data_IF_006277701270
#
_entry.id   IF_006277701270
#
_cell.length_a   1.000
_cell.length_b   1.000
_cell.length_c   1.000
_cell.angle_alpha   90.00
_cell.angle_beta   90.00
_cell.angle_gamma   90.00
#
_symmetry.space_group_name_H-M   'P 1'
#
loop_
_entity.id
_entity.type
_entity.pdbx_description
1 polymer ?
#
# COMPACT_ATOMS: atom_id res chain seq x y z
N UNK A 1 61.72 -41.03 35.92
CA UNK A 1 62.72 -40.00 36.33
C UNK A 1 62.59 -38.70 35.63
N UNK A 2 62.75 -37.64 36.98
CA UNK A 2 61.88 -36.03 36.95
C UNK A 2 62.14 -35.34 35.68
N UNK A 3 60.91 -34.52 35.45
CA UNK A 3 60.99 -33.13 35.95
C UNK A 3 61.72 -32.09 34.58
N UNK A 4 61.32 -31.31 34.96
CA UNK A 4 60.52 -29.97 35.34
C UNK A 4 60.55 -29.30 34.56
N UNK A 5 58.89 -28.30 34.75
CA UNK A 5 58.91 -27.22 35.67
C UNK A 5 59.26 -25.73 33.86
N UNK A 6 58.04 -25.10 33.73
CA UNK A 6 57.66 -23.67 34.06
C UNK A 6 56.82 -23.37 32.91
N UNK A 7 56.04 -22.61 33.48
CA UNK A 7 54.73 -21.42 32.44
C UNK A 7 56.26 -20.34 33.13
N UNK A 8 55.80 -19.30 32.24
CA UNK A 8 55.11 -17.83 32.10
C UNK A 8 54.42 -17.54 31.43
N UNK A 9 53.09 -16.80 31.67
CA UNK A 9 52.69 -15.93 31.53
C UNK A 9 52.75 -15.32 29.98
N UNK A 10 51.27 -15.21 29.12
CA UNK A 10 51.05 -14.13 28.03
C UNK A 10 49.75 -13.32 28.48
N UNK A 11 49.86 -12.20 28.48
CA UNK A 11 49.09 -11.40 28.52
C UNK A 11 47.65 -11.10 27.61
N UNK A 12 46.49 -11.10 28.83
CA UNK A 12 44.77 -11.36 27.73
C UNK A 12 45.20 -9.65 27.20
N UNK A 13 45.14 -9.67 25.53
CA UNK A 13 43.98 -8.38 25.69
C UNK A 13 42.95 -8.53 25.46
N UNK A 14 42.05 -7.78 25.66
CA UNK A 14 40.52 -7.99 25.40
C UNK A 14 39.86 -7.48 24.49
N UNK A 15 39.22 -8.75 23.58
CA UNK A 15 38.26 -8.71 22.41
C UNK A 15 36.74 -8.07 23.12
N UNK A 16 36.66 -6.75 22.96
CA UNK A 16 35.28 -6.36 23.04
C UNK A 16 35.32 -5.11 21.70
N UNK A 17 34.59 -5.77 20.69
CA UNK A 17 33.97 -4.89 19.99
C UNK A 17 33.29 -6.13 18.96
N UNK A 18 32.42 -6.36 19.14
CA UNK A 18 31.67 -7.59 17.98
C UNK A 18 30.65 -8.01 18.88
N UNK A 19 29.61 -6.92 19.06
CA UNK A 19 28.39 -7.42 19.62
C UNK A 19 27.20 -6.26 19.82
N UNK A 20 26.76 -5.43 18.97
CA UNK A 20 25.85 -4.65 18.70
C UNK A 20 24.91 -4.42 17.29
N UNK A 21 25.55 -5.05 16.84
CA UNK A 21 24.37 -5.08 14.90
C UNK A 21 23.19 -5.75 15.02
N UNK A 22 22.91 -6.94 15.83
CA UNK A 22 22.25 -7.65 16.09
C UNK A 22 20.64 -7.69 16.98
N UNK A 23 21.02 -6.81 17.27
CA UNK A 23 19.78 -6.15 18.51
C UNK A 23 18.69 -5.10 18.17
N UNK A 24 19.34 -4.50 16.85
CA UNK A 24 18.42 -3.64 16.53
C UNK A 24 17.08 -4.56 15.56
N UNK A 25 17.37 -5.01 15.01
CA UNK A 25 16.35 -5.73 13.88
C UNK A 25 15.11 -6.35 14.88
N UNK A 26 16.04 -6.89 15.99
CA UNK A 26 14.58 -7.48 16.63
C UNK A 26 13.80 -7.07 17.84
N UNK A 27 14.64 -5.97 18.22
CA UNK A 27 13.61 -4.71 18.81
C UNK A 27 12.58 -4.42 17.86
N UNK A 28 12.93 -3.81 16.83
CA UNK A 28 12.11 -3.26 15.46
C UNK A 28 11.18 -4.49 15.55
N UNK A 29 11.10 -5.77 14.94
CA UNK A 29 10.17 -6.42 15.52
C UNK A 29 9.67 -6.70 16.53
N UNK A 30 9.91 -6.56 17.74
CA UNK A 30 9.07 -7.04 18.93
C UNK A 30 8.08 -5.54 19.41
N UNK A 31 8.70 -4.43 18.70
CA UNK A 31 8.12 -3.39 18.43
C UNK A 31 6.59 -3.50 17.72
N UNK A 32 7.04 -3.68 16.41
CA UNK A 32 5.61 -4.41 15.45
C UNK A 32 4.77 -5.35 16.12
N UNK A 33 5.11 -6.50 16.29
CA UNK A 33 4.76 -7.49 17.17
C UNK A 33 3.91 -6.98 18.50
N UNK A 34 4.51 -6.08 19.43
CA UNK A 34 3.84 -5.78 20.52
C UNK A 34 2.90 -4.73 20.16
N UNK A 35 3.04 -3.84 19.11
CA UNK A 35 2.02 -2.77 18.63
C UNK A 35 0.43 -3.59 18.10
N UNK A 36 0.61 -4.49 17.20
CA UNK A 36 -0.38 -6.13 17.29
C UNK A 36 -0.98 -6.56 18.31
N UNK A 37 0.13 -6.84 19.37
CA UNK A 37 -1.00 -7.16 20.45
C UNK A 37 -1.34 -6.66 21.62
N UNK A 38 -1.43 -5.02 21.21
CA UNK A 38 -2.20 -4.01 22.06
C UNK A 38 -3.36 -3.90 21.81
N UNK A 39 -3.93 -4.50 20.06
CA UNK A 39 -5.11 -4.26 19.90
C UNK A 39 -6.04 -5.63 20.01
N UNK A 40 -6.18 -6.20 21.71
CA UNK A 40 -6.62 -7.14 21.90
C UNK A 40 -8.53 -6.09 21.96
N UNK A 41 -9.34 -7.15 21.69
CA UNK A 41 -10.93 -6.60 22.01
C UNK A 41 -11.01 -6.24 23.52
N UNK A 42 -11.39 -4.83 23.74
CA UNK A 42 -11.85 -4.58 25.53
C UNK A 42 -13.34 -5.53 25.23
N UNK A 43 -13.10 -6.38 26.21
CA UNK A 43 -14.34 -6.91 26.51
C UNK A 43 -15.28 -6.09 26.90
N UNK A 44 -16.40 -5.18 26.53
CA UNK A 44 -17.27 -4.95 27.23
C UNK A 44 -18.22 -5.18 28.04
N UNK A 45 -18.17 -5.57 28.83
CA UNK A 45 -18.94 -6.61 30.07
C UNK A 45 -20.61 -5.21 30.44
N UNK A 46 -21.49 -6.07 29.67
CA UNK A 46 -23.09 -5.38 30.53
C UNK A 46 -23.07 -5.84 31.46
N UNK A 47 -23.76 -4.76 31.99
CA UNK A 47 -24.34 -5.13 33.26
C UNK A 47 -25.62 -5.68 32.96
N UNK A 48 -25.71 -6.84 33.95
CA UNK A 48 -27.34 -7.76 33.99
C UNK A 48 -28.16 -6.70 34.69
N UNK A 49 -29.09 -5.89 33.90
CA UNK A 49 -30.62 -5.38 34.04
C UNK A 49 -31.66 -6.87 34.20
N UNK A 50 -32.48 -6.33 35.12
CA UNK A 50 -33.87 -7.51 35.76
C UNK A 50 -35.15 -7.36 34.91
N UNK A 51 -35.55 -8.02 34.17
CA UNK A 51 -36.51 -7.81 33.70
C UNK A 51 -37.85 -6.97 34.67
N UNK A 52 -37.93 -6.07 33.27
CA UNK A 52 -39.39 -5.57 33.63
C UNK A 52 -40.87 -6.39 32.28
N UNK A 53 -42.04 -6.86 32.86
CA UNK A 53 -43.16 -7.36 32.02
C UNK A 53 -43.11 -6.85 30.18
N UNK A 54 -43.61 -8.06 29.73
CA UNK A 54 -44.00 -8.09 28.21
C UNK A 54 -44.24 -6.93 27.58
N UNK A 55 -43.93 -5.68 27.56
CA UNK A 55 -43.76 -4.90 26.29
C UNK A 55 -43.50 -5.85 25.18
N UNK A 56 -44.42 -6.30 24.38
CA UNK A 56 -43.42 -6.58 22.92
C UNK A 56 -42.45 -5.86 22.61
N UNK A 57 -41.26 -5.64 22.76
CA UNK A 57 -40.25 -5.14 22.08
C UNK A 57 -40.20 -4.73 21.08
N UNK A 58 -40.49 -3.46 20.19
CA UNK A 58 -40.16 -3.15 18.79
C UNK A 58 -39.12 -3.96 18.17
N UNK A 59 -39.51 -4.87 16.64
CA UNK A 59 -38.83 -5.31 16.28
C UNK A 59 -37.48 -4.26 15.82
N UNK A 60 -36.40 -5.27 15.84
CA UNK A 60 -34.89 -4.52 15.55
C UNK A 60 -35.33 -4.37 14.07
N UNK A 61 -34.06 -3.78 13.44
CA UNK A 61 -33.78 -3.72 11.58
C UNK A 61 -32.54 -3.65 11.98
N UNK A 62 -31.80 -4.70 11.12
CA UNK A 62 -30.67 -4.47 10.87
C UNK A 62 -30.26 -3.72 9.52
N UNK A 63 -28.95 -3.25 9.25
CA UNK A 63 -28.52 -2.24 8.05
C UNK A 63 -27.08 -2.83 7.85
N UNK A 64 -26.54 -3.70 6.57
CA UNK A 64 -24.90 -3.73 6.48
C UNK A 64 -24.90 -2.90 5.47
N UNK A 65 -23.73 -2.21 4.86
CA UNK A 65 -23.27 -1.43 4.16
C UNK A 65 -22.30 -1.76 3.31
N UNK A 66 -22.70 -2.26 1.78
CA UNK A 66 -21.87 -2.89 0.50
C UNK A 66 -21.48 -1.93 -0.09
N UNK A 67 -20.20 -1.84 -0.41
CA UNK A 67 -19.75 -0.42 -0.97
C UNK A 67 -18.38 -1.02 -1.94
N UNK A 68 -17.84 -0.71 -2.91
CA UNK A 68 -16.71 -0.73 -3.34
C UNK A 68 -16.94 -1.98 -4.49
N UNK A 69 -16.49 -3.29 -4.17
CA UNK A 69 -16.74 -4.57 -5.40
C UNK A 69 -17.13 -5.49 -4.61
N UNK A 70 -18.09 -6.43 -5.18
CA UNK A 70 -18.08 -7.74 -4.11
C UNK A 70 -17.38 -8.46 -4.18
N UNK A 71 -16.73 -8.87 -2.97
CA UNK A 71 -15.38 -10.07 -3.23
C UNK A 71 -16.06 -10.77 -2.23
N UNK A 72 -15.14 -12.27 -2.08
CA UNK A 72 -15.41 -12.95 -1.00
C UNK A 72 -15.67 -12.30 0.74
N UNK A 73 -14.90 -11.39 0.86
CA UNK A 73 -15.21 -10.90 2.08
C UNK A 73 -16.93 -10.65 2.64
N UNK A 74 -16.88 -9.58 1.38
CA UNK A 74 -18.09 -8.68 1.43
C UNK A 74 -19.69 -9.66 1.54
N UNK A 75 -19.38 -11.27 0.47
CA UNK A 75 -20.12 -12.29 0.56
C UNK A 75 -19.98 -12.58 2.12
N UNK A 76 -19.21 -13.14 2.73
CA UNK A 76 -19.38 -13.56 3.70
C UNK A 76 -19.86 -12.76 4.59
N UNK A 77 -19.86 -11.65 4.88
CA UNK A 77 -20.13 -10.82 5.42
C UNK A 77 -22.00 -10.85 5.23
N UNK A 78 -22.28 -10.43 3.94
CA UNK A 78 -23.97 -10.86 3.59
C UNK A 78 -24.00 -11.48 4.77
N UNK A 79 -23.97 -13.28 4.22
CA UNK A 79 -24.22 -14.42 4.88
C UNK A 79 -24.30 -14.16 6.65
N UNK A 80 -23.25 -14.11 7.38
CA UNK A 80 -22.95 -13.98 8.40
C UNK A 80 -24.13 -12.77 9.18
N UNK A 81 -24.11 -11.94 8.22
CA UNK A 81 -25.41 -11.29 9.05
C UNK A 81 -26.98 -11.63 8.53
N UNK A 82 -26.96 -11.95 7.61
CA UNK A 82 -28.53 -12.95 7.92
C UNK A 82 -28.42 -14.03 8.76
N UNK A 83 -27.25 -14.54 9.34
CA UNK A 83 -27.22 -15.42 10.34
C UNK A 83 -27.28 -14.68 11.96
N UNK A 84 -27.01 -13.43 11.90
CA UNK A 84 -27.39 -12.34 12.99
C UNK A 84 -28.25 -12.05 13.36
N UNK A 85 -29.11 -11.78 11.45
CA UNK A 85 -30.43 -11.00 12.21
C UNK A 85 -31.52 -12.16 12.23
N UNK A 86 -31.34 -13.63 11.92
CA UNK A 86 -31.86 -14.39 12.50
C UNK A 86 -31.93 -15.17 13.59
N UNK A 87 -30.64 -15.08 14.19
CA UNK A 87 -30.41 -15.25 15.61
C UNK A 87 -30.61 -14.40 16.61
N UNK A 88 -30.99 -12.87 16.32
CA UNK A 88 -31.37 -12.14 17.04
C UNK A 88 -32.85 -11.91 17.06
N UNK A 89 -33.31 -12.81 15.77
CA UNK A 89 -35.17 -12.23 15.70
C UNK A 89 -35.33 -10.56 14.99
N UNK A 90 -34.55 -10.24 14.59
CA UNK A 90 -34.71 -8.73 14.05
C UNK A 90 -36.27 -8.83 12.93
N UNK A 91 -36.71 -7.63 12.64
CA UNK A 91 -37.84 -7.80 12.22
C UNK A 91 -37.55 -7.25 10.60
N UNK A 92 -36.11 -7.31 9.65
CA UNK A 92 -35.81 -7.37 8.52
C UNK A 92 -34.27 -6.97 8.76
N UNK A 93 -33.38 -7.24 7.68
CA UNK A 93 -32.35 -6.94 7.37
C UNK A 93 -32.28 -5.95 6.16
N UNK A 94 -31.90 -5.22 5.75
CA UNK A 94 -31.11 -4.16 4.88
C UNK A 94 -29.90 -3.70 4.01
N UNK A 95 -29.79 -4.36 2.57
CA UNK A 95 -28.28 -4.12 2.05
C UNK A 95 -28.54 -2.69 1.72
N UNK A 96 -27.73 -1.84 2.32
CA UNK A 96 -27.25 -0.67 1.29
C UNK A 96 -25.85 -0.78 1.08
N UNK A 97 -26.56 -0.35 -0.39
CA UNK A 97 -25.49 -0.74 -1.75
C UNK A 97 -24.88 0.29 -2.82
N UNK A 98 -23.39 0.35 -3.07
CA UNK A 98 -23.15 1.22 -3.47
C UNK A 98 -22.14 0.56 -4.32
N UNK A 99 -22.15 -0.53 -5.92
CA UNK A 99 -21.52 -1.45 -5.94
C UNK A 99 -21.65 -1.15 -7.48
N UNK A 100 -20.48 -1.72 -8.12
CA UNK A 100 -20.94 -1.38 -9.88
C UNK A 100 -19.91 -3.22 -10.30
N UNK A 101 -19.45 -3.69 -9.90
CA UNK A 101 -18.48 -4.92 -10.01
C UNK A 101 -18.55 -5.79 -8.92
N UNK A 102 -18.58 -6.88 -9.34
CA UNK A 102 -18.17 -8.11 -8.22
C UNK A 102 -16.95 -9.05 -8.89
N UNK A 103 -16.64 -9.22 -8.30
CA UNK A 103 -14.70 -10.52 -8.23
C UNK A 103 -15.22 -12.12 -7.98
N UNK A 104 -16.17 -12.24 -7.69
CA UNK A 104 -16.54 -13.33 -7.01
C UNK A 104 -17.03 -14.39 -7.71
N UNK A 105 -16.39 -15.58 -8.08
CA UNK A 105 -16.77 -16.17 -9.34
C UNK A 105 -18.61 -16.71 -9.43
N UNK A 106 -18.76 -17.18 -10.34
CA UNK A 106 -20.44 -17.41 -10.41
C UNK A 106 -21.31 -18.51 -9.66
N UNK A 107 -20.23 -19.07 -9.04
CA UNK A 107 -21.04 -20.37 -8.14
C UNK A 107 -20.76 -20.09 -7.03
N UNK A 108 -20.42 -19.19 -6.51
CA UNK A 108 -20.49 -18.44 -5.16
C UNK A 108 -21.19 -17.20 -4.96
N UNK A 109 -21.52 -16.90 -6.09
CA UNK A 109 -22.61 -15.55 -5.93
C UNK A 109 -23.85 -16.46 -6.21
N UNK A 110 -23.92 -17.30 -6.78
CA UNK A 110 -25.11 -18.13 -6.51
C UNK A 110 -25.45 -19.11 -5.42
N UNK A 111 -25.02 -18.89 -4.04
CA UNK A 111 -24.60 -19.83 -3.08
C UNK A 111 -25.29 -18.07 -2.31
N UNK A 112 -24.66 -16.98 -2.70
CA UNK A 112 -24.97 -16.12 -1.46
C UNK A 112 -26.65 -15.55 -1.97
N UNK A 113 -26.79 -15.81 -3.32
CA UNK A 113 -28.31 -15.86 -3.70
C UNK A 113 -29.26 -16.36 -3.47
N UNK A 114 -28.60 -17.67 -3.21
CA UNK A 114 -29.78 -19.28 -2.47
C UNK A 114 -29.65 -18.94 -0.97
N UNK A 115 -28.62 -18.36 -0.11
CA UNK A 115 -28.47 -17.96 1.58
C UNK A 115 -29.96 -16.66 1.35
N UNK A 116 -29.73 -15.76 0.62
CA UNK A 116 -30.62 -14.08 0.35
C UNK A 116 -31.91 -14.95 0.45
N UNK A 117 -32.41 -15.80 -0.73
CA UNK A 117 -33.82 -16.15 -1.37
C UNK A 117 -34.56 -17.37 0.19
N UNK A 118 -33.02 -17.78 0.84
CA UNK A 118 -33.56 -18.87 2.29
C UNK A 118 -33.26 -18.33 3.22
N UNK A 119 -33.42 -16.81 3.42
CA UNK A 119 -33.54 -16.20 4.82
C UNK A 119 -35.11 -16.22 5.63
N UNK A 120 -34.81 -16.70 6.41
CA UNK A 120 -36.14 -16.18 7.43
C UNK A 120 -36.62 -15.26 7.73
N UNK A 121 -35.71 -14.35 8.06
CA UNK A 121 -35.69 -12.52 7.99
C UNK A 121 -36.05 -12.10 7.00
N UNK A 122 -36.87 -10.97 6.75
CA UNK A 122 -36.82 -10.51 4.90
C UNK A 122 -35.33 -9.54 4.53
N UNK A 123 -34.99 -9.65 3.55
CA UNK A 123 -34.07 -8.99 2.80
C UNK A 123 -34.76 -8.11 2.11
N UNK A 124 -34.09 -6.82 2.51
CA UNK A 124 -34.30 -5.37 1.50
C UNK A 124 -32.60 -4.88 0.62
N UNK A 125 -32.97 -4.34 -0.38
CA UNK A 125 -31.94 -3.66 -0.79
C UNK A 125 -32.48 -2.49 -1.38
N UNK A 126 -31.30 -1.53 -0.86
CA UNK A 126 -31.43 -0.37 -1.00
C UNK A 126 -29.99 0.42 -2.04
N UNK A 127 -30.69 0.87 -3.01
CA UNK A 127 -28.98 1.66 -3.45
C UNK A 127 -29.23 3.04 -3.01
N UNK A 128 -27.76 3.34 -2.62
CA UNK A 128 -27.98 4.55 -2.20
C UNK A 128 -26.70 5.05 -1.04
N UNK A 129 -26.53 6.33 -1.02
CA UNK A 129 -27.25 7.47 -0.80
C UNK A 129 -27.11 7.62 -2.58
N UNK A 130 -27.77 9.35 -2.73
CA UNK A 130 -27.72 9.69 -4.23
C UNK A 130 -26.15 9.88 -4.56
N UNK A 131 -26.18 9.29 -5.92
CA UNK A 131 -25.02 9.26 -7.03
C UNK A 131 -24.68 7.67 -6.94
N UNK A 132 -24.76 7.22 -5.71
CA UNK A 132 -24.86 5.41 -5.56
C UNK A 132 -25.10 4.71 -7.17
N UNK A 133 -24.25 3.21 -7.10
CA UNK A 133 -25.04 2.64 -8.54
C UNK A 133 -24.77 1.23 -7.94
N UNK A 134 -25.93 0.63 -8.24
CA UNK A 134 -25.78 -0.95 -7.93
C UNK A 134 -25.81 -1.58 -9.64
N UNK A 135 -24.86 -2.00 -10.29
CA UNK A 135 -24.75 -2.65 -11.62
C UNK A 135 -24.01 -4.22 -11.60
N UNK A 136 -24.16 -4.67 -13.00
CA UNK A 136 -23.70 -6.37 -12.99
C UNK A 136 -24.11 -7.10 -11.84
N UNK A 137 -23.82 -8.07 -11.41
CA UNK A 137 -23.92 -8.96 -11.01
C UNK A 137 -24.59 -8.48 -9.54
N UNK A 138 -23.98 -7.27 -9.06
CA UNK A 138 -25.06 -6.57 -7.60
C UNK A 138 -26.00 -6.42 -7.94
N UNK A 139 -26.63 -6.17 -9.06
CA UNK A 139 -27.66 -5.68 -9.40
C UNK A 139 -28.51 -7.09 -9.23
N UNK A 140 -27.89 -8.15 -9.98
CA UNK A 140 -28.60 -9.10 -9.86
C UNK A 140 -28.98 -9.69 -8.56
N UNK A 141 -28.13 -9.56 -7.76
CA UNK A 141 -27.98 -9.70 -6.14
C UNK A 141 -29.13 -9.04 -5.07
N UNK A 142 -29.11 -8.00 -5.47
CA UNK A 142 -30.43 -7.35 -5.10
C UNK A 142 -31.66 -7.74 -5.45
N UNK A 143 -32.02 -8.13 -7.05
CA UNK A 143 -33.38 -8.88 -7.40
C UNK A 143 -34.15 -10.41 -6.76
N UNK A 144 -32.85 -10.53 -5.76
CA UNK A 144 -32.97 -11.75 -5.10
C UNK A 144 -33.73 -11.41 -3.82
N UNK A 145 -33.75 -9.89 -3.27
CA UNK A 145 -34.28 -9.41 -2.39
C UNK A 145 -35.85 -9.38 -2.26
N UNK A 146 -36.60 -8.88 -1.40
CA UNK A 146 -37.74 -8.76 -1.08
C UNK A 146 -38.06 -7.85 -1.86
N UNK A 147 -37.64 -6.56 -1.86
CA UNK A 147 -37.92 -5.20 -2.28
C UNK A 147 -36.51 -4.15 -2.47
N UNK A 148 -36.71 -3.43 -3.63
CA UNK A 148 -35.60 -2.66 -4.21
C UNK A 148 -35.81 -1.55 -3.65
N UNK A 149 -35.48 -0.82 -3.11
CA UNK A 149 -35.17 0.71 -3.25
C UNK A 149 -34.06 1.67 -3.75
N UNK A 150 -34.56 2.77 -4.17
CA UNK A 150 -33.13 3.45 -5.14
C UNK A 150 -33.11 4.78 -5.03
N UNK A 151 -32.70 5.44 -4.07
CA UNK A 151 -32.13 6.57 -3.20
C UNK A 151 -32.31 7.41 -4.99
N UNK A 152 -33.29 9.12 -4.62
CA UNK A 152 -32.96 9.94 -5.24
C UNK A 152 -31.40 10.21 -5.98
N UNK A 153 -31.43 10.33 -7.12
CA UNK A 153 -30.33 10.42 -8.03
C UNK A 153 -28.97 9.24 -8.22
N UNK A 154 -29.53 7.84 -7.60
CA UNK A 154 -28.91 6.42 -7.84
C UNK A 154 -29.28 5.88 -8.83
N UNK A 155 -28.50 4.92 -9.25
CA UNK A 155 -28.88 3.66 -10.51
C UNK A 155 -28.81 2.92 -10.30
N UNK A 156 -29.85 2.00 -10.73
CA UNK A 156 -29.90 0.77 -10.90
C UNK A 156 -30.02 -0.14 -12.24
N UNK A 157 -29.26 -0.88 -12.66
CA UNK A 157 -29.57 -1.91 -13.86
C UNK A 157 -27.68 -2.04 -14.30
N UNK A 158 -27.80 -1.95 -15.43
CA UNK A 158 -26.65 -2.47 -16.15
C UNK A 158 -26.42 -3.96 -15.75
N UNK A 159 -26.92 -4.80 -15.88
CA UNK A 159 -26.92 -5.93 -15.21
C UNK A 159 -26.36 -7.37 -15.80
N UNK A 160 -26.37 -7.26 -17.50
CA UNK A 160 -25.00 -7.72 -17.92
C UNK A 160 -26.21 -9.04 -18.36
N UNK A 161 -25.26 -10.44 -18.54
CA UNK A 161 -25.78 -11.21 -18.60
C UNK A 161 -26.20 -12.09 -17.25
N UNK A 162 -27.22 -12.60 -17.15
CA UNK A 162 -27.79 -13.48 -15.73
C UNK A 162 -27.29 -14.85 -15.94
N UNK A 163 -26.17 -14.37 -14.80
CA UNK A 163 -25.46 -15.27 -13.90
C UNK A 163 -25.86 -16.36 -12.69
N UNK A 164 -27.24 -15.21 -11.69
CA UNK A 164 -28.73 -15.91 -10.47
C UNK A 164 -29.25 -16.49 -11.53
N UNK A 165 -29.54 -17.81 -11.02
CA UNK A 165 -31.18 -18.88 -11.61
C UNK A 165 -32.67 -18.08 -11.48
N UNK A 166 -33.05 -17.86 -12.64
CA UNK A 166 -34.07 -17.04 -12.53
C UNK A 166 -35.37 -17.06 -11.59
N UNK A 167 -35.42 -18.09 -11.45
CA UNK A 167 -36.31 -19.56 -10.19
C UNK A 167 -35.77 -18.03 -9.04
N UNK A 168 -34.56 -17.49 -8.38
CA UNK A 168 -34.29 -17.10 -7.42
C UNK A 168 -34.70 -15.07 -7.48
N UNK A 169 -35.05 -15.13 -8.58
CA UNK A 169 -34.55 -13.66 -9.23
C UNK A 169 -36.61 -13.01 -8.73
N UNK A 170 -36.39 -11.97 -8.36
CA UNK A 170 -38.25 -11.31 -8.40
C UNK A 170 -38.83 -11.41 -10.12
N UNK A 171 -39.73 -12.32 -10.16
CA UNK A 171 -40.60 -12.10 -11.44
C UNK A 171 -40.50 -10.75 -12.32
N UNK A 172 -40.88 -9.51 -11.41
CA UNK A 172 -40.59 -8.21 -12.08
C UNK A 172 -39.50 -7.63 -12.50
N UNK A 173 -38.49 -8.25 -11.78
CA UNK A 173 -37.15 -8.21 -12.57
C UNK A 173 -36.92 -8.80 -13.96
N UNK A 174 -37.19 -10.34 -13.33
CA UNK A 174 -36.86 -11.61 -15.05
C UNK A 174 -37.74 -10.91 -16.05
N UNK A 175 -39.00 -10.10 -16.48
CA UNK A 175 -39.42 -9.54 -16.89
C UNK A 175 -39.08 -8.37 -17.96
N UNK A 176 -38.07 -7.64 -17.31
CA UNK A 176 -37.43 -6.30 -17.53
C UNK A 176 -35.99 -6.92 -17.92
N UNK A 177 -35.60 -7.67 -17.23
CA UNK A 177 -33.87 -8.13 -17.27
C UNK A 177 -33.23 -7.71 -18.74
N UNK A 178 -33.95 -7.95 -19.95
CA UNK A 178 -33.51 -7.48 -20.87
C UNK A 178 -32.98 -6.23 -21.14
N UNK A 179 -34.07 -5.46 -20.64
CA UNK A 179 -33.99 -3.68 -20.88
C UNK A 179 -32.88 -3.57 -20.12
N UNK A 180 -32.70 -3.94 -19.44
CA UNK A 180 -31.79 -3.99 -18.03
C UNK A 180 -30.44 -3.72 -18.13
N UNK A 181 -29.84 -4.51 -18.98
CA UNK A 181 -28.62 -5.76 -19.15
C UNK A 181 -27.64 -4.65 -19.60
N UNK A 182 -27.95 -3.60 -20.54
CA UNK A 182 -27.10 -2.58 -20.62
C UNK A 182 -27.71 -0.80 -20.55
N UNK A 183 -28.84 -0.94 -19.57
CA UNK A 183 -29.58 0.15 -19.48
C UNK A 183 -29.27 0.53 -17.71
N UNK A 184 -29.61 1.45 -17.45
CA UNK A 184 -29.91 2.03 -16.15
C UNK A 184 -31.19 2.66 -15.57
N UNK A 185 -31.99 2.23 -14.65
CA UNK A 185 -33.08 3.18 -14.50
C UNK A 185 -32.62 3.85 -13.21
N UNK A 186 -33.47 4.89 -12.74
CA UNK A 186 -33.64 5.80 -11.54
C UNK A 186 -34.67 5.62 -10.87
N UNK A 187 -35.09 6.06 -9.53
CA UNK A 187 -35.84 5.59 -8.67
C UNK A 187 -37.04 5.70 -8.96
N UNK A 188 -37.50 6.49 -10.14
CA UNK A 188 -39.23 6.71 -10.37
C UNK A 188 -39.42 5.40 -11.49
N UNK A 189 -38.59 4.85 -11.97
CA UNK A 189 -38.76 3.47 -13.15
C UNK A 189 -38.72 2.68 -12.55
N UNK A 190 -37.83 2.12 -11.32
CA UNK A 190 -37.54 1.60 -10.36
C UNK A 190 -39.20 1.08 -9.77
N UNK A 191 -40.17 2.19 -9.56
CA UNK A 191 -41.41 1.66 -9.28
C UNK A 191 -42.24 1.22 -9.85
N UNK A 192 -42.44 2.38 -11.27
CA UNK A 192 -42.93 2.32 -12.63
C UNK A 192 -43.06 0.69 -12.86
N UNK A 193 -41.13 0.01 -13.03
CA UNK A 193 -41.01 -1.46 -13.49
C UNK A 193 -41.82 -2.71 -12.28
N UNK A 194 -42.13 -2.26 -10.88
CA UNK A 194 -42.30 -3.04 -9.96
C UNK A 194 -41.50 -3.65 -9.08
N UNK A 195 -40.13 -3.05 -9.23
CA UNK A 195 -39.10 -3.63 -8.41
C UNK A 195 -39.45 -2.84 -7.13
N UNK A 196 -40.01 -1.82 -6.72
CA UNK A 196 -40.16 -1.08 -5.37
C UNK A 196 -41.80 -1.68 -5.20
N UNK A 197 -41.87 -1.85 -3.64
CA UNK A 197 -43.15 -1.67 -3.49
C UNK A 197 -43.43 -0.10 -2.81
N UNK A 198 -43.17 1.15 -3.54
CA UNK A 198 -43.25 2.28 -2.91
C UNK A 198 -44.30 2.93 -3.87
N UNK A 199 -44.79 3.83 -3.43
CA UNK A 199 -45.79 4.89 -4.12
C UNK A 199 -44.89 5.82 -4.50
N UNK A 200 -43.82 6.62 -3.94
CA UNK A 200 -43.22 7.80 -4.40
C UNK A 200 -41.54 7.30 -4.41
N UNK A 201 -40.73 8.17 -5.21
CA UNK A 201 -39.45 8.63 -5.18
C UNK A 201 -38.81 9.06 -3.49
N UNK A 202 -39.46 10.00 -3.13
CA UNK A 202 -39.42 10.71 -1.65
C UNK A 202 -39.04 9.37 -0.29
N UNK A 203 -40.12 8.42 -0.65
CA UNK A 203 -40.12 7.18 0.06
C UNK A 203 -38.53 6.47 0.67
N UNK A 204 -37.87 6.47 -0.68
CA UNK A 204 -36.61 6.02 -0.72
C UNK A 204 -35.80 6.95 -0.75
N UNK A 205 -35.54 8.49 -0.94
CA UNK A 205 -34.78 9.21 -0.94
C UNK A 205 -33.49 9.15 0.48
N UNK A 206 -33.96 8.77 1.26
CA UNK A 206 -32.62 8.34 2.27
C UNK A 206 -32.96 7.26 2.89
N UNK A 207 -32.33 6.36 3.13
CA UNK A 207 -31.95 5.25 3.98
C UNK A 207 -33.07 5.33 5.16
N UNK A 208 -33.28 6.13 6.07
CA UNK A 208 -33.98 6.64 7.07
C UNK A 208 -35.55 6.17 6.19
N UNK A 209 -36.18 7.14 5.48
CA UNK A 209 -37.45 6.85 4.93
C UNK A 209 -37.62 5.58 4.24
N UNK A 210 -36.71 5.13 3.52
CA UNK A 210 -36.79 3.55 3.14
C UNK A 210 -37.50 2.48 4.60
N UNK A 211 -36.36 2.59 5.35
CA UNK A 211 -36.85 1.20 6.76
C UNK A 211 -38.33 1.96 6.89
N UNK A 212 -38.66 3.03 7.27
CA UNK A 212 -39.70 3.54 8.30
C UNK A 212 -40.66 3.33 7.56
N UNK A 213 -40.58 2.68 6.16
CA UNK A 213 -42.00 2.14 5.54
C UNK A 213 -42.08 0.72 5.13
N UNK A 214 -40.45 -0.14 6.04
CA UNK A 214 -40.58 -1.55 5.87
C UNK A 214 -41.71 -2.01 6.47
N UNK A 215 -42.25 -3.47 6.41
CA UNK A 215 -43.43 -4.10 7.06
C UNK A 215 -42.92 -4.33 8.24
N UNK A 216 -43.67 -4.31 9.50
CA UNK A 216 -43.25 -4.29 10.88
C UNK A 216 -42.27 -3.63 11.27
N UNK A 217 -41.83 -2.29 10.54
CA UNK A 217 -41.30 -1.35 11.27
C UNK A 217 -42.19 -0.40 11.88
N UNK A 218 -42.01 -0.21 13.10
CA UNK A 218 -42.65 0.67 14.16
C UNK A 218 -42.56 2.55 13.94
N UNK A 219 -43.33 3.17 13.44
CA UNK A 219 -43.05 4.98 13.72
C UNK A 219 -44.09 5.69 14.73
N UNK A 220 -43.77 6.37 15.11
CA UNK A 220 -44.49 7.33 16.00
C UNK A 220 -44.46 8.93 14.71
N UNK A 221 -45.45 9.14 15.16
CA UNK A 221 -46.03 10.69 14.74
C UNK A 221 -45.61 12.00 15.61
N UNK A 222 -44.45 12.74 15.43
CA UNK A 222 -44.00 13.60 16.51
C UNK A 222 -44.73 14.92 15.64
N UNK A 223 -45.59 15.80 16.67
CA UNK A 223 -46.33 16.32 15.76
C UNK A 223 -46.18 18.41 17.24
N UNK A 224 -45.10 18.01 17.74
CA UNK A 224 -44.53 19.14 19.07
C UNK A 224 -43.74 20.02 17.93
N UNK A 225 -43.49 19.83 16.90
CA UNK A 225 -43.07 20.63 15.68
C UNK A 225 -44.02 21.39 15.03
N UNK A 226 -43.74 22.53 14.19
CA UNK A 226 -44.66 23.34 12.80
C UNK A 226 -45.16 22.06 12.08
N UNK A 227 -44.39 21.14 11.46
CA UNK A 227 -44.59 19.82 10.54
C UNK A 227 -44.70 18.68 11.30
N UNK A 228 -45.58 17.48 11.24
CA UNK A 228 -45.48 16.41 11.62
C UNK A 228 -44.36 15.32 10.93
N UNK A 229 -43.63 14.98 11.94
CA UNK A 229 -42.99 13.64 11.38
C UNK A 229 -42.74 12.66 12.14
N UNK A 230 -42.43 11.76 11.37
CA UNK A 230 -42.39 10.19 11.64
C UNK A 230 -40.96 10.06 11.91
N UNK A 231 -40.95 9.71 13.34
CA UNK A 231 -39.86 9.07 14.39
C UNK A 231 -39.52 7.60 14.54
N UNK A 232 -38.90 7.00 14.05
CA UNK A 232 -38.50 5.38 14.32
C UNK A 232 -38.75 5.46 15.62
N UNK A 233 -39.55 4.07 15.86
CA UNK A 233 -39.62 3.51 17.23
C UNK A 233 -38.68 2.19 17.51
N UNK A 234 -39.06 1.47 16.29
CA UNK A 234 -38.12 0.30 16.03
C UNK A 234 -36.56 0.33 16.07
N UNK A 235 -35.66 0.38 17.01
CA UNK A 235 -34.22 0.61 16.74
C UNK A 235 -33.66 0.23 15.30
N UNK A 236 -32.71 0.61 14.83
CA UNK A 236 -31.75 0.01 13.73
C UNK A 236 -30.64 0.19 13.79
N UNK A 237 -30.18 -1.10 13.54
CA UNK A 237 -28.58 -1.49 14.18
C UNK A 237 -27.98 -1.74 13.12
N UNK A 238 -26.79 -1.10 12.91
CA UNK A 238 -25.64 -0.74 11.56
C UNK A 238 -24.34 -1.82 11.76
N UNK A 239 -24.48 -2.34 11.22
CA UNK A 239 -22.75 -3.42 10.97
C UNK A 239 -22.29 -3.17 9.97
N UNK A 240 -21.11 -3.38 10.40
CA UNK A 240 -20.16 -3.05 9.24
C UNK A 240 -19.12 -4.07 9.05
N UNK A 241 -18.06 -4.05 8.07
CA UNK A 241 -17.09 -5.18 8.63
C UNK A 241 -16.19 -4.87 9.55
N UNK A 242 -15.37 -6.11 9.87
CA UNK A 242 -14.68 -5.93 10.99
C UNK A 242 -13.67 -5.22 10.73
N UNK A 243 -12.88 -4.50 11.39
CA UNK A 243 -11.75 -3.59 11.19
C UNK A 243 -10.09 -4.30 10.08
N UNK A 244 -10.25 -5.59 10.37
CA UNK A 244 -9.13 -6.53 9.28
C UNK A 244 -10.12 -6.83 8.32
N UNK A 245 -11.33 -7.66 8.21
CA UNK A 245 -11.88 -7.48 6.57
C UNK A 245 -11.90 -6.08 6.23
N UNK A 246 -12.25 -5.08 6.43
CA UNK A 246 -12.12 -4.16 5.92
C UNK A 246 -10.61 -3.46 5.34
N UNK A 247 -9.64 -3.68 5.64
CA UNK A 247 -8.41 -3.64 5.67
C UNK A 247 -8.02 -4.56 4.38
N UNK A 248 -8.90 -5.70 4.83
CA UNK A 248 -7.95 -6.97 3.57
C UNK A 248 -8.89 -6.81 2.47
N UNK A 249 -10.51 -6.37 2.65
CA UNK A 249 -11.66 -5.85 1.78
C UNK A 249 -10.44 -4.73 0.81
N UNK A 250 -9.92 -3.32 1.15
CA UNK A 250 -9.22 -1.96 0.76
C UNK A 250 -8.03 -2.42 0.19
N UNK A 251 -7.25 -3.78 0.83
CA UNK A 251 -6.05 -3.36 -0.04
C UNK A 251 -6.61 -4.46 -1.62
N UNK A 252 -7.53 -5.65 -1.48
CA UNK A 252 -8.07 -6.11 -2.67
C UNK A 252 -8.57 -5.31 -3.56
N UNK A 253 -8.99 -4.16 -3.64
CA UNK A 253 -9.35 -3.58 -4.40
C UNK A 253 -8.65 -3.16 -5.76
N UNK A 254 -8.68 -3.11 -6.47
CA UNK A 254 -7.75 -2.71 -8.04
C UNK A 254 -6.94 -2.30 -8.31
N UNK A 255 -7.02 -0.57 -7.31
CA UNK A 255 -6.33 0.41 -7.34
C UNK A 255 -5.11 0.16 -6.53
N UNK A 256 -5.34 0.02 -5.10
CA UNK A 256 -4.49 -0.47 -4.30
C UNK A 256 -3.77 -1.80 -4.69
N UNK A 257 -4.58 -2.82 -5.06
CA UNK A 257 -3.66 -4.38 -5.21
C UNK A 257 -2.50 -3.97 -5.90
N UNK A 258 -2.71 -2.82 -7.46
CA UNK A 258 -2.12 -2.50 -8.17
C UNK A 258 -0.69 -1.71 -7.85
N UNK A 259 -1.04 -0.52 -7.17
CA UNK A 259 0.02 -0.03 -6.42
C UNK A 259 0.64 -0.17 -5.43
N UNK A 260 0.29 -1.07 -4.80
CA UNK A 260 0.88 -2.18 -3.65
C UNK A 260 2.00 -3.20 -3.77
N UNK A 261 1.84 -3.74 -5.13
CA UNK A 261 2.24 -4.86 -5.87
C UNK A 261 3.25 -3.64 -6.80
N UNK A 262 3.22 -2.99 -7.21
CA UNK A 262 4.50 -1.76 -8.03
C UNK A 262 5.27 -1.26 -6.94
N UNK A 263 4.87 -0.70 -6.00
CA UNK A 263 5.47 0.09 -5.08
C UNK A 263 6.43 -0.96 -4.04
N UNK A 264 5.63 -2.09 -3.73
CA UNK A 264 6.45 -3.10 -2.82
C UNK A 264 7.68 -3.92 -3.94
N UNK A 265 7.66 -4.10 -5.03
CA UNK A 265 8.40 -4.91 -5.87
C UNK A 265 9.52 -3.67 -6.14
N UNK A 266 9.07 -2.28 -6.31
CA UNK A 266 10.06 -1.28 -6.46
C UNK A 266 11.03 -1.14 -5.30
N UNK A 267 10.21 -1.18 -3.91
CA UNK A 267 11.23 -0.93 -2.47
C UNK A 267 12.24 -2.14 -2.64
N UNK A 268 11.75 -3.23 -3.13
CA UNK A 268 12.43 -4.69 -2.55
C UNK A 268 13.72 -4.34 -3.85
N UNK A 269 13.36 -3.97 -4.96
CA UNK A 269 14.52 -3.43 -6.32
C UNK A 269 15.80 -2.64 -5.38
N UNK A 270 15.46 -1.80 -4.55
CA UNK A 270 15.57 -0.70 -3.90
C UNK A 270 16.71 -1.17 -2.76
N UNK A 271 15.91 -1.94 -1.86
CA UNK A 271 16.87 -2.18 -0.86
C UNK A 271 18.21 -3.34 -1.33
N UNK A 272 17.49 -3.95 -2.27
CA UNK A 272 18.92 -4.65 -2.87
C UNK A 272 20.09 -4.08 -3.71
N UNK A 273 19.86 -2.94 -3.80
CA UNK A 273 20.86 -2.16 -4.35
C UNK A 273 21.18 -1.40 -3.52
N UNK A 274 20.59 -0.64 -3.17
CA UNK A 274 21.12 0.54 -1.46
C UNK A 274 21.64 -0.23 -0.24
N UNK A 275 21.86 -1.62 0.13
CA UNK A 275 22.45 -2.21 0.95
C UNK A 275 22.37 -1.36 2.35
N UNK A 276 20.67 -0.63 2.46
CA UNK A 276 20.19 -0.62 3.28
C UNK A 276 20.33 -0.50 4.90
N UNK A 277 19.27 -0.08 5.78
CA UNK A 277 19.36 -0.80 7.37
C UNK A 277 18.05 -1.43 7.43
N UNK A 278 17.62 -2.21 6.09
CA UNK A 278 16.67 -3.12 5.92
C UNK A 278 14.92 -2.72 5.97
N UNK A 279 14.74 -1.24 6.32
CA UNK A 279 13.46 -0.64 6.34
C UNK A 279 12.87 -0.56 5.17
N UNK A 280 13.23 -0.10 3.87
CA UNK A 280 12.71 -0.26 2.60
C UNK A 280 12.10 -1.53 2.32
N UNK A 281 13.21 -2.58 3.17
CA UNK A 281 13.11 -4.03 2.10
C UNK A 281 11.75 -4.73 3.35
N UNK A 282 11.75 -4.50 4.46
CA UNK A 282 10.73 -4.51 5.43
C UNK A 282 9.11 -3.88 4.78
N UNK A 283 8.91 -2.84 4.43
CA UNK A 283 8.21 -2.33 3.94
C UNK A 283 7.58 -2.68 2.69
N UNK A 284 8.52 -3.23 2.25
CA UNK A 284 8.97 -2.99 0.73
C UNK A 284 7.76 -4.30 0.08
N UNK A 285 8.56 -5.70 1.26
CA UNK A 285 7.85 -6.78 1.40
C UNK A 285 6.61 -6.85 1.90
N UNK A 286 5.79 -6.30 2.69
CA UNK A 286 4.54 -6.14 3.32
C UNK A 286 3.60 -5.25 2.16
N UNK A 287 3.71 -4.53 1.35
CA UNK A 287 3.45 -4.20 0.66
C UNK A 287 3.17 -5.14 -0.79
N UNK A 288 4.58 -5.67 -0.97
CA UNK A 288 4.54 -6.90 -1.91
C UNK A 288 3.35 -7.85 -2.09
N UNK A 289 3.31 -8.47 -0.78
CA UNK A 289 3.11 -9.58 -0.08
C UNK A 289 0.76 -9.03 -0.16
N UNK A 290 0.38 -7.79 0.27
CA UNK A 290 -0.80 -7.36 0.28
C UNK A 290 -1.24 -6.94 -1.20
N UNK A 291 0.39 -6.40 -1.74
CA UNK A 291 -0.28 -6.24 -3.39
C UNK A 291 -0.66 -8.01 -4.12
N UNK A 292 0.05 -8.45 -3.73
CA UNK A 292 -0.13 -10.51 -4.65
C UNK A 292 -1.26 -10.76 -3.51
N UNK A 293 -1.57 -10.47 -2.85
CA UNK A 293 -3.21 -11.01 -2.14
C UNK A 293 -4.22 -10.38 -2.83
N UNK A 294 -3.81 -9.13 -2.74
CA UNK A 294 -5.25 -8.14 -3.74
C UNK A 294 -5.41 -8.54 -5.45
N UNK A 295 -4.26 -9.11 -5.99
CA UNK A 295 -4.18 -9.48 -7.05
C UNK A 295 -4.80 -10.68 -7.61
N UNK A 296 -4.34 -11.61 -6.23
CA UNK A 296 -4.94 -12.94 -6.38
C UNK A 296 -6.49 -12.95 -5.86
N UNK A 297 -6.77 -12.32 -5.49
CA UNK A 297 -8.35 -11.93 -5.22
C UNK A 297 -9.65 -11.63 -6.68
N UNK A 298 -8.36 -10.93 -7.03
CA UNK A 298 -9.13 -10.33 -8.98
C UNK A 298 -8.84 -10.98 -9.97
N UNK A 299 -9.61 -10.74 -11.27
CA UNK A 299 -9.99 -11.74 -12.28
C UNK A 299 -8.59 -10.86 -13.38
N UNK A 300 -7.30 -11.55 -12.95
CA UNK A 300 -6.21 -10.68 -13.21
C UNK A 300 -5.63 -11.70 -14.71
N UNK A 301 -5.30 -10.90 -15.58
CA UNK A 301 -4.65 -11.50 -16.89
C UNK A 301 -3.19 -11.86 -16.28
N UNK A 302 -3.18 -13.12 -16.14
CA UNK A 302 -1.55 -13.76 -16.01
C UNK A 302 -0.50 -13.49 -16.97
N UNK A 303 -0.71 -13.27 -18.34
CA UNK A 303 0.27 -12.56 -19.15
C UNK A 303 0.45 -11.26 -18.91
N UNK A 304 -0.27 -10.22 -18.61
CA UNK A 304 -0.17 -9.04 -18.34
C UNK A 304 0.60 -9.25 -16.88
N UNK A 305 0.45 -9.77 -15.68
CA UNK A 305 1.55 -9.68 -14.55
C UNK A 305 2.54 -10.12 -14.75
N UNK A 306 2.99 -10.77 -15.53
CA UNK A 306 3.84 -11.61 -16.15
C UNK A 306 4.99 -10.20 -16.59
N UNK A 307 4.36 -9.56 -17.71
CA UNK A 307 5.18 -8.31 -18.26
C UNK A 307 5.41 -7.41 -17.09
N UNK A 308 4.39 -7.31 -15.97
CA UNK A 308 4.86 -6.37 -15.02
C UNK A 308 6.20 -6.94 -13.97
N UNK A 309 5.88 -8.30 -13.52
CA UNK A 309 7.51 -8.93 -13.33
C UNK A 309 8.62 -8.63 -14.27
N UNK A 310 8.63 -8.97 -15.68
CA UNK A 310 9.64 -8.98 -16.56
C UNK A 310 10.04 -7.25 -16.52
N UNK A 311 8.82 -6.54 -16.75
CA UNK A 311 9.16 -4.37 -16.24
C UNK A 311 10.44 -4.58 -14.96
N UNK A 312 9.91 -4.80 -13.90
CA UNK A 312 10.57 -4.52 -12.60
C UNK A 312 12.19 -5.34 -12.93
N UNK A 313 12.38 -6.88 -13.34
CA UNK A 313 13.23 -7.44 -13.75
C UNK A 313 14.56 -6.87 -14.64
N UNK A 314 13.81 -5.61 -16.04
CA UNK A 314 14.57 -5.12 -16.59
C UNK A 314 15.24 -3.90 -15.96
N UNK A 315 14.19 -3.37 -15.40
CA UNK A 315 14.47 -2.28 -14.67
C UNK A 315 15.48 -2.45 -13.53
N UNK A 316 15.90 -3.04 -12.66
CA UNK A 316 16.89 -4.20 -11.82
C UNK A 316 18.14 -4.50 -12.80
N UNK A 317 18.12 -4.71 -13.81
CA UNK A 317 19.16 -5.05 -14.90
C UNK A 317 19.88 -3.81 -14.76
N UNK A 318 19.20 -2.69 -15.90
CA UNK A 318 19.71 -1.61 -15.86
C UNK A 318 20.17 -0.49 -14.81
N UNK A 319 19.59 -0.73 -13.54
CA UNK A 319 20.20 -0.34 -12.35
C UNK A 319 21.34 -0.50 -11.91
N UNK A 320 21.99 -1.98 -12.21
CA UNK A 320 23.01 -2.71 -12.36
C UNK A 320 24.19 -1.50 -12.72
N UNK A 321 23.80 -1.03 -14.05
CA UNK A 321 24.96 -0.34 -14.63
C UNK A 321 25.31 0.85 -14.48
N UNK A 322 24.20 1.96 -13.62
CA UNK A 322 23.85 3.32 -13.37
C UNK A 322 24.21 3.65 -14.08
N UNK A 323 23.12 3.13 -15.50
CA UNK A 323 23.18 4.12 -16.73
C UNK A 323 21.73 3.51 -17.29
N UNK A 324 20.44 4.19 -17.31
CA UNK A 324 19.33 3.72 -17.93
C UNK A 324 19.92 3.49 -19.65
N UNK A 325 19.68 2.30 -20.05
CA UNK A 325 19.65 1.62 -21.15
C UNK A 325 18.66 1.28 -21.98
N UNK A 326 18.97 0.14 -22.55
CA UNK A 326 17.98 -1.05 -23.84
C UNK A 326 16.87 -1.31 -22.89
N UNK A 327 17.43 -1.86 -21.79
CA UNK A 327 16.25 -2.36 -20.52
C UNK A 327 15.41 -2.03 -20.39
N UNK A 328 15.64 -0.73 -19.70
CA UNK A 328 14.83 0.05 -19.20
C UNK A 328 13.58 0.76 -20.36
N UNK A 329 14.20 0.81 -21.70
CA UNK A 329 13.15 1.02 -22.52
C UNK A 329 12.33 -0.07 -22.49
N UNK A 330 12.78 -1.60 -22.25
CA UNK A 330 11.91 -2.66 -22.42
C UNK A 330 10.96 -2.91 -21.24
N UNK A 331 11.15 -2.45 -20.08
CA UNK A 331 10.68 -2.37 -18.72
C UNK A 331 9.82 -1.50 -19.25
N UNK A 332 10.21 -0.29 -19.49
CA UNK A 332 8.75 0.57 -19.38
C UNK A 332 7.76 0.30 -20.46
N UNK A 333 8.41 -0.31 -21.55
CA UNK A 333 6.98 -1.18 -22.48
C UNK A 333 6.35 -1.65 -22.08
N UNK A 334 6.90 -3.08 -21.46
CA UNK A 334 6.13 -3.97 -20.67
C UNK A 334 5.33 -3.80 -19.44
N UNK A 335 6.11 -2.44 -18.89
CA UNK A 335 5.31 -1.81 -17.25
C UNK A 335 3.94 -1.05 -18.32
N UNK A 336 3.92 -0.29 -19.43
CA UNK A 336 3.04 0.15 -19.89
C UNK A 336 1.57 -0.91 -20.34
N UNK A 337 2.43 -1.95 -21.27
CA UNK A 337 1.01 -3.13 -21.46
C UNK A 337 0.72 -3.83 -20.61
N UNK A 338 2.05 -4.19 -19.51
CA UNK A 338 1.01 -5.63 -18.24
C UNK A 338 0.40 -4.30 -17.53
N UNK A 339 0.25 -3.12 -17.35
CA UNK A 339 -0.84 -2.25 -16.22
C UNK A 339 -2.01 -2.00 -16.86
N UNK A 340 -1.76 -1.93 -18.47
CA UNK A 340 -3.35 -1.80 -18.95
C UNK A 340 -3.76 -2.72 -19.39
N UNK A 341 -3.86 -3.84 -19.09
CA UNK A 341 -4.23 -5.53 -19.68
C UNK A 341 -4.19 -6.14 -18.20
N UNK A 342 -4.16 -5.33 -17.58
CA UNK A 342 -3.95 -6.46 -15.53
C UNK A 342 -5.19 -7.23 -15.80
N UNK A 343 -6.23 -6.48 -15.84
CA UNK A 343 -7.57 -6.87 -15.16
C UNK A 343 -8.13 -7.00 -15.97
N UNK A 344 -9.18 -8.59 -15.92
CA UNK A 344 -10.27 -8.71 -17.13
C UNK A 344 -11.61 -7.96 -16.56
N UNK A 345 -12.25 -7.66 -17.24
CA UNK A 345 -13.76 -7.10 -17.02
C UNK A 345 -14.38 -6.11 -16.52
N UNK A 346 -13.04 -5.28 -16.38
CA UNK A 346 -12.88 -3.63 -15.45
C UNK A 346 -11.76 -2.98 -15.86
N UNK A 347 -11.86 -1.72 -15.53
CA UNK A 347 -11.11 -1.10 -15.79
C UNK A 347 -10.55 0.26 -14.48
N UNK A 348 -9.20 -0.01 -13.99
CA UNK A 348 -8.20 1.03 -13.08
C UNK A 348 -8.92 2.27 -13.69
N UNK A 349 -8.76 3.53 -12.52
CA UNK A 349 -8.73 4.68 -12.64
C UNK A 349 -7.81 4.90 -13.86
N UNK A 350 -7.67 5.96 -14.90
CA UNK A 350 -6.85 6.14 -15.58
C UNK A 350 -5.40 7.18 -14.72
N UNK A 351 -5.93 7.83 -13.77
CA UNK A 351 -5.14 8.48 -12.44
C UNK A 351 -4.30 7.50 -12.14
N UNK A 352 -4.66 6.34 -11.67
CA UNK A 352 -4.15 5.26 -10.93
C UNK A 352 -3.10 4.58 -11.51
N UNK A 353 -3.81 4.54 -12.75
CA UNK A 353 -2.37 3.70 -13.31
C UNK A 353 -1.54 4.81 -14.27
N UNK A 354 -1.86 6.10 -14.34
CA UNK A 354 -0.60 7.06 -14.29
C UNK A 354 0.20 7.14 -13.45
N UNK A 355 -0.23 7.22 -12.26
CA UNK A 355 0.52 7.52 -11.36
C UNK A 355 1.63 6.08 -10.90
N UNK A 356 1.52 4.76 -11.09
CA UNK A 356 1.78 3.61 -11.07
C UNK A 356 3.08 3.76 -11.82
N UNK A 357 2.63 4.33 -13.35
CA UNK A 357 3.52 3.52 -14.69
C UNK A 357 4.58 4.94 -14.36
N UNK A 358 4.61 6.18 -14.13
CA UNK A 358 4.89 7.40 -13.78
C UNK A 358 6.08 7.05 -12.28
N UNK A 359 5.26 6.69 -11.90
CA UNK A 359 5.63 6.56 -10.37
C UNK A 359 7.37 5.46 -10.54
N UNK A 360 6.98 4.10 -11.09
CA UNK A 360 8.32 3.74 -11.39
C UNK A 360 8.96 3.90 -12.28
N UNK A 361 8.61 4.30 -13.38
CA UNK A 361 9.48 4.85 -14.17
C UNK A 361 10.25 6.06 -14.02
N UNK A 362 10.09 6.79 -13.05
CA UNK A 362 10.49 7.98 -12.32
C UNK A 362 11.79 7.27 -11.21
N UNK A 363 11.24 6.58 -10.80
CA UNK A 363 11.95 5.90 -9.65
C UNK A 363 12.52 5.45 -10.09
N UNK A 364 13.12 4.17 -11.11
CA UNK A 364 13.92 3.01 -11.44
C UNK A 364 14.71 3.79 -12.39
N UNK A 365 14.46 4.74 -13.30
CA UNK A 365 15.22 5.06 -14.30
C UNK A 365 15.91 6.88 -14.36
N UNK A 366 15.13 7.24 -12.87
CA UNK A 366 16.17 8.50 -12.63
C UNK A 366 16.84 8.36 -11.70
N UNK A 367 15.53 7.84 -10.49
CA UNK A 367 16.14 7.76 -9.03
C UNK A 367 16.72 7.28 -8.30
N UNK A 368 16.63 5.85 -8.38
CA UNK A 368 17.62 5.07 -8.41
C UNK A 368 19.00 4.96 -8.68
N UNK A 369 19.49 5.40 -10.24
CA UNK A 369 20.96 5.64 -10.72
C UNK A 369 21.01 6.71 -9.57
N UNK A 370 20.85 7.23 -10.16
CA UNK A 370 20.71 8.96 -9.05
C UNK A 370 21.04 8.80 -7.97
N UNK A 371 20.73 7.53 -6.90
CA UNK A 371 21.12 7.27 -5.72
C UNK A 371 22.24 6.66 -5.50
N UNK A 372 22.59 5.59 -6.82
CA UNK A 372 23.96 5.06 -6.76
C UNK A 372 24.83 5.42 -7.15
N UNK A 373 24.76 6.60 -7.58
CA UNK A 373 26.16 7.59 -8.28
C UNK A 373 26.28 8.27 -6.59
N UNK A 374 25.59 8.54 -6.03
CA UNK A 374 25.87 9.49 -4.77
C UNK A 374 26.36 8.32 -3.95
N UNK A 375 25.96 7.63 -3.65
CA UNK A 375 26.32 6.46 -2.73
C UNK A 375 28.26 6.47 -3.12
N UNK A 376 28.22 6.35 -4.23
CA UNK A 376 29.80 6.25 -4.72
C UNK A 376 30.95 7.28 -5.24
N UNK A 377 30.09 8.46 -5.00
CA UNK A 377 30.64 9.93 -5.05
C UNK A 377 31.65 9.52 -4.15
N UNK A 378 32.95 10.77 -4.42
CA UNK A 378 33.50 11.30 -3.48
C UNK A 378 33.34 11.63 -2.47
N UNK A 379 33.44 11.41 -0.75
CA UNK A 379 33.23 11.69 0.52
C UNK A 379 33.57 13.68 0.29
N UNK A 380 32.80 14.48 0.17
CA UNK A 380 32.62 16.05 0.53
C UNK A 380 33.05 16.88 1.80
N UNK A 381 32.92 16.07 2.40
CA UNK A 381 32.87 16.54 4.23
C UNK A 381 33.93 15.63 4.80
N UNK A 382 34.88 16.02 5.90
CA UNK A 382 35.95 15.16 6.36
C UNK A 382 36.89 14.71 5.98
N UNK A 383 37.18 15.35 4.63
CA UNK A 383 38.28 15.20 4.34
C UNK A 383 39.48 15.30 4.59
N UNK A 384 39.77 16.00 5.63
CA UNK A 384 40.96 16.25 6.40
C UNK A 384 42.44 15.45 6.78
N UNK A 385 41.49 13.91 6.66
CA UNK A 385 42.60 13.05 7.13
C UNK A 385 43.30 12.59 5.59
N UNK A 386 43.06 13.45 4.69
CA UNK A 386 43.96 13.03 3.37
C UNK A 386 44.85 14.03 3.42
N UNK A 387 45.33 15.40 4.40
CA UNK A 387 46.23 16.11 4.38
C UNK A 387 47.64 15.36 4.43
N UNK A 388 48.53 15.53 3.38
CA UNK A 388 49.64 14.83 3.95
C UNK A 388 50.02 13.61 2.82
N UNK A 389 48.82 12.84 2.39
CA UNK A 389 48.81 11.96 1.56
C UNK A 389 49.58 12.54 0.14
N UNK A 390 50.12 11.21 -0.73
CA UNK A 390 50.45 11.02 -1.67
C UNK A 390 49.36 10.78 -2.99
N UNK A 391 49.70 11.27 -3.87
CA UNK A 391 48.80 11.26 -5.05
C UNK A 391 49.64 10.92 -6.03
N UNK A 392 49.36 10.99 -7.42
CA UNK A 392 50.02 11.33 -9.09
C UNK A 392 48.85 12.57 -9.34
N UNK A 393 49.14 13.22 -10.05
CA UNK A 393 48.67 13.97 -11.26
C UNK A 393 48.34 13.38 -12.37
N UNK A 394 46.93 13.26 -12.36
CA UNK A 394 46.26 12.21 -13.99
C UNK A 394 46.32 13.58 -15.03
N UNK A 395 46.51 14.84 -15.00
CA UNK A 395 46.96 15.33 -16.07
C UNK A 395 47.67 16.51 -15.96
N UNK A 396 47.92 18.12 -16.45
CA UNK A 396 49.05 18.45 -16.43
C UNK A 396 48.38 19.61 -15.82
N UNK A 397 48.54 20.00 -14.05
CA UNK A 397 47.95 21.04 -13.69
C UNK A 397 48.34 22.39 -13.72
N UNK A 398 47.49 22.88 -14.21
CA UNK A 398 47.52 24.40 -14.49
C UNK A 398 47.56 25.45 -12.94
N UNK A 399 45.96 25.88 -13.21
CA UNK A 399 45.58 25.94 -11.97
C UNK A 399 44.28 25.54 -11.40
N UNK A 400 44.07 24.90 -11.76
CA UNK A 400 43.03 23.26 -11.55
C UNK A 400 43.38 22.32 -12.17
N UNK A 401 43.11 21.05 -11.99
CA UNK A 401 42.86 19.62 -12.70
C UNK A 401 42.73 18.53 -11.59
N UNK A 402 42.90 17.28 -12.15
CA UNK A 402 42.79 16.21 -11.27
C UNK A 402 43.93 15.57 -10.66
N UNK A 403 43.63 15.01 -10.06
CA UNK A 403 44.69 14.38 -9.11
C UNK A 403 44.29 12.95 -8.58
N UNK A 404 44.95 11.56 -8.46
CA UNK A 404 44.87 10.28 -7.88
C UNK A 404 45.30 10.25 -7.07
N UNK A 405 44.53 9.94 -5.45
CA UNK A 405 45.12 9.93 -4.13
C UNK A 405 44.54 8.38 -3.92
N UNK A 406 44.80 7.55 -4.03
CA UNK A 406 45.06 6.05 -3.86
C UNK A 406 43.97 5.50 -5.00
N UNK A 407 42.66 4.86 -5.33
CA UNK A 407 42.18 4.43 -6.40
C UNK A 407 41.11 5.41 -6.86
N UNK A 408 40.71 7.13 -6.28
CA UNK A 408 39.97 7.91 -6.74
C UNK A 408 40.51 8.91 -7.63
N UNK A 409 39.74 9.77 -8.18
CA UNK A 409 40.07 10.87 -8.85
C UNK A 409 39.50 11.94 -8.35
N UNK A 410 40.30 13.09 -7.72
CA UNK A 410 39.88 14.28 -6.96
C UNK A 410 40.28 15.63 -7.91
N UNK A 411 39.49 16.66 -7.69
CA UNK A 411 39.67 17.61 -7.92
C UNK A 411 41.30 18.70 -7.01
N UNK A 412 42.01 18.99 -8.37
CA UNK A 412 43.04 19.53 -7.41
C UNK A 412 43.37 21.06 -7.84
N UNK A 413 44.22 22.03 -7.15
CA UNK A 413 44.51 22.95 -7.19
C UNK A 413 45.77 23.12 -6.76
N UNK A 414 47.24 23.85 -7.91
CA UNK A 414 48.19 23.64 -7.01
C UNK A 414 48.40 25.49 -6.61
N UNK A 415 48.51 24.97 -5.06
CA UNK A 415 49.30 25.92 -3.83
C UNK A 415 50.22 26.72 -4.89
N UNK A 416 51.08 26.59 -5.74
CA UNK A 416 51.82 27.75 -5.86
C UNK A 416 51.83 27.78 -7.61
N UNK A 417 52.67 28.36 -8.42
CA UNK A 417 52.92 28.96 -9.72
C UNK A 417 53.77 27.76 -10.06
N UNK A 418 54.00 26.05 -9.14
CA UNK A 418 55.04 25.35 -10.25
C UNK A 418 53.69 24.79 -10.61
N UNK A 419 54.39 24.36 -12.45
CA UNK A 419 53.65 23.34 -13.33
C UNK A 419 53.78 22.08 -12.57
N UNK A 420 53.20 21.40 -12.62
CA UNK A 420 53.28 19.58 -12.09
C UNK A 420 52.35 19.11 -13.78
N UNK A 421 53.13 18.43 -13.75
CA UNK A 421 53.10 17.49 -14.76
C UNK A 421 52.32 16.42 -14.91
N UNK A 422 51.57 15.62 -15.66
CA UNK A 422 50.73 14.59 -15.43
C UNK A 422 51.60 13.39 -15.31
N UNK A 423 51.09 12.84 -14.11
CA UNK A 423 52.26 11.24 -14.03
C UNK A 423 53.16 11.61 -13.08
N UNK A 424 53.01 13.43 -12.38
CA UNK A 424 54.05 13.76 -11.44
C UNK A 424 53.67 13.31 -9.96
N UNK A 425 54.40 12.97 -8.91
CA UNK A 425 53.55 12.89 -7.77
C UNK A 425 53.20 14.07 -6.60
N UNK A 426 52.64 13.75 -5.85
CA UNK A 426 51.83 15.18 -5.30
C UNK A 426 51.64 14.81 -4.01
N UNK A 427 51.85 16.39 -3.27
CA UNK A 427 51.35 15.59 -2.15
C UNK A 427 49.78 16.94 -1.35
N UNK A 428 48.47 16.33 -0.75
CA UNK A 428 47.84 17.02 -0.11
C UNK A 428 48.13 18.12 0.62
N UNK A 429 47.84 19.60 0.65
CA UNK A 429 49.05 20.27 1.53
C UNK A 429 47.39 21.16 2.55
N UNK A 430 46.15 21.38 1.60
CA UNK A 430 44.87 21.73 2.44
C UNK A 430 44.17 21.24 1.37
N UNK A 431 43.33 21.43 1.98
CA UNK A 431 41.20 20.95 1.48
C UNK A 431 40.55 22.92 1.62
N UNK A 432 40.46 22.98 -0.20
CA UNK A 432 39.54 24.16 -0.37
C UNK A 432 38.32 24.13 -0.72
N UNK A 433 37.47 23.77 0.00
CA UNK A 433 36.08 23.72 -0.52
C UNK A 433 35.70 21.91 -1.35
N UNK A 434 35.80 21.85 -2.33
CA UNK A 434 35.71 20.95 -3.21
C UNK A 434 36.96 20.58 -3.65
N UNK A 435 38.33 21.23 -3.68
CA UNK A 435 39.23 21.03 -4.27
C UNK A 435 40.37 20.36 -3.16
N UNK A 436 41.35 19.61 -3.22
CA UNK A 436 42.54 19.71 -2.70
C UNK A 436 43.52 20.42 -3.43
N UNK A 437 44.55 21.52 -1.94
CA UNK A 437 45.28 21.79 -2.89
C UNK A 437 46.60 21.04 -2.66
N UNK A 438 47.21 20.64 -3.36
CA UNK A 438 48.48 19.87 -3.92
C UNK A 438 49.57 20.99 -4.34
N UNK A 439 51.05 19.67 -3.42
CA UNK A 439 52.25 20.71 -4.31
C UNK A 439 53.12 19.66 -4.75
N UNK A 440 54.29 19.86 -5.37
CA UNK A 440 54.77 18.46 -5.92
C UNK A 440 55.54 18.32 -4.60
N UNK A 441 55.83 16.63 -4.67
CA UNK A 441 56.57 16.22 -3.89
C UNK A 441 58.59 16.73 -3.75
N UNK A 442 58.92 17.07 -4.74
CA UNK A 442 60.40 17.57 -4.59
C UNK A 442 59.98 19.39 -5.00
N UNK A 443 60.55 20.05 -4.40
CA UNK A 443 60.40 21.51 -4.45
C UNK A 443 59.45 22.30 -3.62
N UNK A 444 58.52 21.21 -3.19
CA UNK A 444 57.45 22.01 -1.87
C UNK A 444 58.27 22.63 -0.88
N UNK A 445 57.22 23.48 -0.35
CA UNK A 445 57.42 24.32 1.24
C UNK A 445 57.68 23.20 1.86
N UNK A 446 58.90 23.43 2.92
CA UNK A 446 58.90 22.10 4.19
C UNK A 446 57.68 22.68 5.09
N UNK A 447 57.51 21.58 5.66
CA UNK A 447 55.83 21.86 6.74
C UNK A 447 56.71 22.21 7.67
N UNK A 448 56.63 23.38 8.34
CA UNK A 448 57.34 24.25 9.54
C UNK A 448 56.89 23.22 10.83
N UNK A 449 55.99 22.36 10.52
CA UNK A 449 55.96 21.56 11.66
C UNK A 449 56.95 20.22 11.73
N UNK A 450 57.52 19.76 10.91
CA UNK A 450 58.38 18.79 10.74
C UNK A 450 59.95 19.48 10.99
N UNK A 451 59.86 20.74 11.28
CA UNK A 451 61.32 21.30 11.39
C UNK A 451 61.03 21.36 12.87
N UNK A 452 59.80 21.31 13.57
CA UNK A 452 59.55 21.51 15.09
C UNK A 452 60.07 20.11 15.74
N UNK A 453 59.68 19.17 15.26
CA UNK A 453 59.53 17.91 14.92
C UNK A 453 61.08 17.48 15.66
N UNK A 454 61.88 17.93 14.57
CA UNK A 454 63.70 17.30 14.47
C UNK A 454 64.26 18.03 15.96
N UNK A 455 63.71 19.74 16.21
CA UNK A 455 64.52 20.25 17.03
C UNK A 455 64.36 19.63 18.47
N UNK A 456 63.16 18.78 18.30
CA UNK A 456 62.33 18.54 19.94
C UNK A 456 63.11 17.36 20.36
N UNK A 457 63.79 16.46 19.91
CA UNK A 457 64.38 14.99 20.24
C UNK A 457 65.57 15.25 20.51
N UNK A 458 66.04 15.48 21.45
CA UNK A 458 67.69 15.32 22.23
C UNK A 458 67.99 13.94 22.50
N UNK A 459 68.03 13.17 21.90
CA UNK A 459 69.09 11.28 22.08
C UNK A 459 69.25 11.08 20.94
N UNK A 460 70.25 11.44 20.27
CA UNK A 460 70.87 10.36 20.02
C UNK A 460 72.43 11.51 19.80
N UNK A 461 73.52 11.55 20.86
CA UNK A 461 74.39 11.86 20.96
C UNK A 461 75.06 10.83 22.04
N UNK A 462 75.63 10.04 22.30
CA UNK A 462 77.12 9.03 23.04
C UNK A 462 76.89 8.24 22.07
N UNK A 463 77.99 7.21 21.51
CA UNK A 463 78.88 6.33 21.76
C UNK A 463 79.50 5.44 21.00
N UNK A 464 80.73 6.31 20.61
CA UNK A 464 81.95 6.17 20.20
C UNK A 464 82.03 4.97 18.87
#
# INVERSE_FOLDING_TARGET
>A
MRRNDRDPSASSLPSTTRRRWVTLPAAFLALVVGLLAVIGPAGAQEPAQSEPAQSLDPLTFDVIQISGFLDGIVADFIETSIDRAEANGSGGLVLQVNSTTSVIDAERLVEVAERIAASEVPVYGWVGPSGARAHGEVAQLLAVTDEIGVAVGAEYGNVGELVIPTDLLLPDFVAVADGLRDATVDEDTVIEIGLSGRQSAEAMATLGLFVLELPGFESETDTSGDEPVRVPVSPVRFAKLSLFDGWMHTFASPAMAYLLFLIGASLLIFELYTAGVGIAGVVGAGCFVLGCYGLAVLPTQGWALALLVIAMLGYAIDVQTGVPQTWSVIATVCLVVGSLFLFDGFAISWITLLAGIIGVALSMISGMPAMIRTRFGTPTIGREWMIGFMGVAAEDLGKEGVVMIGDAPWKARVNRTTPIAAGDPVRVVAIEGLYLEVEPEEGGARDYRDLRKRDGDPQTETAE
#
